data_IF_321623568862
#
_entry.id   IF_321623568862
#
_cell.length_a   1.000
_cell.length_b   1.000
_cell.length_c   1.000
_cell.angle_alpha   90.00
_cell.angle_beta   90.00
_cell.angle_gamma   90.00
#
_symmetry.space_group_name_H-M   'P 1'
#
loop_
_entity.id
_entity.type
_entity.pdbx_description
1 polymer ?
#
# COMPACT_ATOMS: atom_id res chain seq x y z
N UNK A 1 60.90 -54.94 -27.02
CA UNK A 1 61.29 -53.13 -26.83
C UNK A 1 61.07 -52.43 -26.02
N UNK A 2 62.27 -51.78 -25.36
CA UNK A 2 62.39 -51.33 -24.48
C UNK A 2 61.85 -49.36 -24.93
N UNK A 3 61.05 -49.06 -23.98
CA UNK A 3 60.50 -47.46 -24.22
C UNK A 3 61.30 -46.67 -22.60
N UNK A 4 62.38 -46.33 -21.95
CA UNK A 4 62.61 -45.76 -20.89
C UNK A 4 61.60 -44.45 -20.17
N UNK A 5 60.87 -44.64 -19.59
CA UNK A 5 60.14 -43.64 -18.58
C UNK A 5 61.07 -42.51 -18.16
N UNK A 6 60.65 -41.19 -19.21
CA UNK A 6 61.35 -39.89 -18.72
C UNK A 6 60.48 -39.68 -17.88
N UNK A 7 60.65 -39.38 -16.75
CA UNK A 7 59.81 -38.87 -15.69
C UNK A 7 60.42 -37.27 -15.78
N UNK A 8 59.34 -36.47 -15.98
CA UNK A 8 59.46 -34.81 -15.99
C UNK A 8 59.43 -34.64 -14.47
N UNK A 9 59.85 -34.14 -13.63
CA UNK A 9 59.67 -33.45 -12.31
C UNK A 9 59.55 -32.21 -13.04
N UNK A 10 58.18 -31.43 -12.85
CA UNK A 10 58.68 -29.55 -12.99
C UNK A 10 58.96 -29.41 -11.67
N UNK A 11 60.20 -28.72 -12.10
CA UNK A 11 61.41 -27.81 -11.01
C UNK A 11 60.49 -26.56 -10.52
N UNK A 12 59.21 -26.73 -9.38
CA UNK A 12 58.84 -25.94 -9.23
C UNK A 12 59.51 -24.91 -8.26
N UNK A 13 59.60 -23.73 -8.70
CA UNK A 13 60.50 -21.99 -8.05
C UNK A 13 59.52 -22.25 -7.00
N UNK A 14 60.37 -22.30 -5.85
CA UNK A 14 59.84 -22.21 -4.23
C UNK A 14 59.68 -20.51 -3.93
N UNK A 15 60.06 -19.56 -4.69
CA UNK A 15 59.96 -18.00 -4.55
C UNK A 15 58.73 -17.58 -5.19
N UNK A 16 58.14 -18.34 -5.75
CA UNK A 16 56.59 -17.94 -6.33
C UNK A 16 55.76 -18.08 -4.98
N UNK A 17 55.87 -18.92 -4.05
CA UNK A 17 55.31 -19.08 -3.14
C UNK A 17 55.23 -18.50 -1.87
N UNK A 18 55.90 -17.52 -1.33
CA UNK A 18 56.30 -16.40 -0.62
C UNK A 18 55.73 -15.44 -0.56
N UNK A 19 55.39 -15.48 -2.05
CA UNK A 19 54.57 -13.71 -2.70
C UNK A 19 52.97 -13.56 -2.39
N UNK A 20 52.59 -15.34 -2.33
CA UNK A 20 51.05 -15.53 -2.63
C UNK A 20 50.69 -15.44 -1.10
N UNK A 21 51.53 -15.87 -0.17
CA UNK A 21 51.39 -15.55 1.54
C UNK A 21 50.96 -14.21 1.45
N UNK A 22 51.79 -13.04 1.07
CA UNK A 22 51.50 -12.11 1.65
C UNK A 22 50.20 -11.07 0.87
N UNK A 23 49.77 -11.34 0.17
CA UNK A 23 48.44 -10.79 -0.54
C UNK A 23 46.91 -11.38 0.43
N UNK A 24 47.58 -12.50 1.51
CA UNK A 24 46.19 -13.04 2.10
C UNK A 24 46.10 -12.06 3.13
N UNK A 25 47.20 -11.95 3.85
CA UNK A 25 47.30 -10.39 5.41
C UNK A 25 45.57 -9.68 5.04
N UNK A 26 46.14 -8.78 3.77
CA UNK A 26 45.24 -7.74 3.81
C UNK A 26 43.76 -7.82 3.41
N UNK A 27 43.49 -9.03 2.94
CA UNK A 27 41.75 -9.14 3.32
C UNK A 27 41.28 -9.58 4.49
N UNK A 28 41.70 -9.91 5.25
CA UNK A 28 41.56 -9.78 6.70
C UNK A 28 40.49 -8.17 7.32
N UNK A 29 41.62 -6.94 7.03
CA UNK A 29 41.36 -5.33 7.52
C UNK A 29 39.96 -5.33 6.74
N UNK A 30 39.99 -5.76 5.03
CA UNK A 30 38.46 -5.20 4.65
C UNK A 30 37.22 -6.25 4.87
N UNK A 31 37.27 -7.26 5.41
CA UNK A 31 36.40 -8.57 6.29
C UNK A 31 35.49 -7.44 8.16
N UNK A 32 36.39 -6.57 8.28
CA UNK A 32 36.27 -6.19 9.81
C UNK A 32 35.34 -5.07 9.42
N UNK A 33 35.84 -4.18 8.32
CA UNK A 33 34.84 -2.59 7.81
C UNK A 33 33.42 -3.52 7.27
N UNK A 34 33.29 -4.32 6.75
CA UNK A 34 31.75 -4.46 6.18
C UNK A 34 31.18 -5.71 7.77
N UNK A 35 31.47 -6.11 8.39
CA UNK A 35 30.90 -6.41 9.97
C UNK A 35 30.15 -4.84 10.58
N UNK A 36 31.10 -4.25 10.93
CA UNK A 36 30.92 -2.85 11.40
C UNK A 36 30.18 -2.12 10.43
N UNK A 37 29.84 -1.98 9.25
CA UNK A 37 29.17 -1.54 8.52
C UNK A 37 27.20 -1.89 8.57
N UNK A 38 27.96 -3.33 8.76
CA UNK A 38 26.31 -4.34 8.96
C UNK A 38 25.40 -4.25 10.41
N UNK A 39 26.61 -4.19 11.27
CA UNK A 39 26.08 -3.76 12.73
C UNK A 39 25.04 -2.30 12.72
N UNK A 40 26.45 -1.79 12.36
CA UNK A 40 25.25 0.07 12.22
C UNK A 40 24.43 0.14 11.27
N UNK A 41 24.10 -0.64 10.53
CA UNK A 41 22.42 -0.74 9.79
C UNK A 41 21.98 -1.70 10.11
N UNK A 42 21.93 -2.59 11.21
CA UNK A 42 21.38 -3.41 12.29
C UNK A 42 20.26 -2.26 13.08
N UNK A 43 21.59 -1.51 13.67
CA UNK A 43 21.20 -0.51 15.22
C UNK A 43 20.26 0.56 14.78
N UNK A 44 20.58 1.08 13.13
CA UNK A 44 19.85 2.36 13.09
C UNK A 44 18.51 1.33 12.49
N UNK A 45 18.09 0.14 11.88
CA UNK A 45 16.58 -0.44 11.49
C UNK A 45 16.07 0.05 12.85
N UNK A 46 16.73 -1.09 13.77
CA UNK A 46 16.28 -1.37 15.16
C UNK A 46 15.85 0.20 15.81
N UNK A 47 16.49 0.70 15.48
CA UNK A 47 16.28 2.13 15.63
C UNK A 47 15.17 3.20 15.68
N UNK A 48 14.64 2.93 14.21
CA UNK A 48 13.65 3.21 13.34
C UNK A 48 11.93 2.27 13.94
N UNK A 49 12.63 1.14 14.09
CA UNK A 49 11.19 0.37 14.54
C UNK A 49 11.00 0.82 15.75
N UNK A 50 11.35 0.85 17.21
CA UNK A 50 11.03 1.14 18.09
C UNK A 50 10.65 2.92 18.32
N UNK A 51 11.10 3.65 17.40
CA UNK A 51 10.96 4.69 17.20
C UNK A 51 9.28 4.99 17.01
N UNK A 52 8.68 4.12 15.84
CA UNK A 52 7.49 3.77 15.51
C UNK A 52 6.70 3.24 15.98
N UNK A 53 6.87 2.18 16.81
CA UNK A 53 6.44 1.59 18.24
C UNK A 53 6.01 2.61 19.39
N UNK A 54 6.81 3.74 19.09
CA UNK A 54 6.68 4.90 20.64
C UNK A 54 5.37 5.31 19.59
N UNK A 55 5.59 5.84 18.17
CA UNK A 55 4.92 6.88 17.74
C UNK A 55 3.12 6.68 17.52
N UNK A 56 3.29 5.22 17.43
CA UNK A 56 1.74 4.80 17.21
C UNK A 56 1.24 4.39 18.60
N UNK A 57 2.06 4.42 20.09
CA UNK A 57 1.63 4.58 21.25
C UNK A 57 1.07 6.17 21.69
N UNK A 58 1.61 6.75 21.19
CA UNK A 58 1.52 8.21 21.96
C UNK A 58 0.50 8.58 20.75
N UNK A 59 0.16 8.16 19.39
CA UNK A 59 -0.89 8.41 18.76
C UNK A 59 -2.38 7.67 19.17
N UNK A 60 -1.70 6.56 19.88
CA UNK A 60 -3.30 5.71 20.36
C UNK A 60 -3.99 6.34 21.65
N UNK A 61 -2.68 7.35 22.30
CA UNK A 61 -3.22 8.16 23.70
C UNK A 61 -3.44 9.03 23.29
N UNK A 62 -3.55 9.93 21.77
CA UNK A 62 -4.02 11.49 21.49
C UNK A 62 -5.33 11.30 20.61
N UNK A 63 -5.69 9.81 20.24
CA UNK A 63 -6.65 10.13 19.47
C UNK A 63 -7.76 9.46 21.13
N UNK A 64 -8.97 10.54 21.56
CA UNK A 64 -9.81 10.27 22.71
C UNK A 64 -10.54 9.32 22.09
N UNK A 65 -10.53 8.04 22.94
CA UNK A 65 -11.71 6.86 22.43
C UNK A 65 -12.88 7.30 22.23
N UNK A 66 -13.47 6.74 21.35
CA UNK A 66 -14.23 7.80 20.60
C UNK A 66 -15.82 7.48 21.52
N UNK A 67 -15.64 8.27 22.58
CA UNK A 67 -16.83 7.61 23.45
C UNK A 67 -18.03 7.70 22.71
N UNK A 68 -18.80 6.44 22.88
CA UNK A 68 -19.91 6.01 21.97
C UNK A 68 -20.85 7.12 22.27
N UNK A 69 -21.69 7.87 21.12
CA UNK A 69 -22.43 8.43 21.05
C UNK A 69 -23.88 8.44 21.59
N UNK A 70 -23.89 8.61 22.55
CA UNK A 70 -25.04 8.11 23.08
C UNK A 70 -26.36 8.07 21.84
N UNK A 71 -27.06 6.82 21.55
CA UNK A 71 -28.34 7.02 20.63
C UNK A 71 -29.40 7.68 21.37
N UNK A 72 -29.10 8.88 20.47
CA UNK A 72 -30.43 10.11 20.57
C UNK A 72 -31.78 9.54 19.90
N UNK A 73 -32.74 8.24 20.76
CA UNK A 73 -33.87 7.59 20.42
C UNK A 73 -34.75 9.05 20.07
N UNK A 74 -34.93 9.65 19.00
CA UNK A 74 -36.15 10.27 18.16
C UNK A 74 -36.92 9.73 18.01
N UNK A 75 -37.88 9.92 19.09
CA UNK A 75 -39.42 9.77 18.90
C UNK A 75 -39.82 10.34 17.72
N UNK A 76 -41.03 9.56 16.77
CA UNK A 76 -41.71 9.68 15.99
C UNK A 76 -42.68 10.05 16.41
N UNK A 77 -43.44 11.12 16.35
CA UNK A 77 -44.73 11.33 16.37
C UNK A 77 -45.55 11.96 14.67
N UNK A 78 -46.12 10.60 14.81
CA UNK A 78 -47.43 10.44 13.90
C UNK A 78 -48.13 11.48 13.67
N UNK A 79 -48.49 12.45 12.74
CA UNK A 79 -49.49 13.16 12.70
C UNK A 79 -49.97 13.39 11.48
N UNK A 80 -50.84 12.46 10.61
CA UNK A 80 -51.36 12.68 9.38
C UNK A 80 -52.45 14.00 9.16
N UNK A 81 -52.47 14.53 7.97
CA UNK A 81 -53.31 15.24 7.53
C UNK A 81 -53.29 14.68 5.97
N UNK A 82 -54.79 14.48 5.49
CA UNK A 82 -55.16 14.53 3.91
C UNK A 82 -55.45 15.77 3.80
N UNK A 83 -54.91 16.45 2.71
CA UNK A 83 -56.22 16.29 1.55
C UNK A 83 -55.80 16.86 0.41
N UNK A 84 -56.85 16.89 -0.56
CA UNK A 84 -57.04 17.88 -2.10
C UNK A 84 -56.14 17.37 -3.15
N UNK A 85 -56.45 17.01 -4.34
CA UNK A 85 -57.13 17.47 -5.46
C UNK A 85 -56.73 18.83 -6.08
N UNK A 86 -55.86 18.80 -7.13
CA UNK A 86 -55.98 19.42 -8.42
C UNK A 86 -56.23 19.25 -9.51
N UNK A 87 -56.40 18.79 -10.35
CA UNK A 87 -56.64 18.92 -12.34
C UNK A 87 -55.19 20.17 -12.48
N UNK A 88 -54.77 19.59 -13.54
CA UNK A 88 -53.71 20.50 -14.05
C UNK A 88 -53.24 20.48 -15.54
N UNK A 89 -53.31 20.56 -16.16
CA UNK A 89 -53.10 19.49 -17.70
C UNK A 89 -52.06 20.38 -18.29
N UNK A 90 -51.25 19.52 -19.02
CA UNK A 90 -49.98 19.58 -20.38
C UNK A 90 -49.00 20.43 -19.68
N UNK A 91 -47.96 19.46 -20.36
CA UNK A 91 -47.01 19.71 -21.48
C UNK A 91 -46.60 18.34 -21.64
N UNK A 92 -46.76 17.62 -23.00
CA UNK A 92 -45.80 16.58 -23.24
C UNK A 92 -44.51 16.79 -24.00
N UNK A 93 -43.74 16.51 -22.99
CA UNK A 93 -42.21 16.72 -22.92
C UNK A 93 -41.82 15.08 -23.63
N UNK A 94 -41.54 14.54 -24.88
CA UNK A 94 -41.16 13.25 -25.08
C UNK A 94 -40.30 12.54 -24.41
N UNK A 95 -40.11 12.48 -23.05
CA UNK A 95 -39.30 11.83 -22.33
C UNK A 95 -39.07 10.03 -23.04
N UNK A 96 -37.69 10.03 -23.17
CA UNK A 96 -37.71 8.40 -23.85
C UNK A 96 -37.34 7.65 -22.18
N UNK A 97 -38.42 6.78 -22.10
CA UNK A 97 -38.76 5.82 -21.43
C UNK A 97 -37.42 5.16 -20.54
N UNK A 98 -36.74 5.54 -19.33
CA UNK A 98 -35.93 5.65 -18.73
C UNK A 98 -36.19 4.18 -17.55
N UNK A 99 -36.23 3.00 -17.95
CA UNK A 99 -36.53 1.64 -17.28
C UNK A 99 -36.36 2.40 -15.75
N UNK A 100 -37.84 2.05 -15.26
CA UNK A 100 -38.33 2.46 -14.44
C UNK A 100 -38.08 1.15 -13.56
N UNK A 101 -37.59 0.99 -12.68
CA UNK A 101 -37.16 -0.10 -11.38
C UNK A 101 -38.28 0.06 -10.77
N UNK A 102 -39.28 -0.73 -10.60
CA UNK A 102 -40.43 -1.17 -10.09
C UNK A 102 -40.37 -2.55 -9.00
N UNK A 103 -39.84 -2.02 -8.07
CA UNK A 103 -39.92 -2.98 -6.80
C UNK A 103 -40.82 -4.05 -6.50
N UNK A 104 -40.80 -5.12 -7.19
CA UNK A 104 -41.80 -5.96 -7.53
C UNK A 104 -43.05 -5.73 -5.65
N UNK A 105 -44.24 -5.83 -5.23
CA UNK A 105 -44.68 -6.11 -4.28
C UNK A 105 -44.13 -7.37 -2.98
N UNK A 106 -42.62 -7.83 -3.47
CA UNK A 106 -42.94 -8.35 -2.74
C UNK A 106 -41.70 -8.14 -1.46
N UNK A 107 -41.28 -6.75 -2.02
CA UNK A 107 -39.99 -6.40 -1.40
C UNK A 107 -40.35 -6.29 0.28
N UNK A 108 -39.32 -7.13 0.88
CA UNK A 108 -40.04 -6.47 2.79
C UNK A 108 -39.83 -5.28 2.75
N UNK A 109 -40.94 -4.53 3.45
CA UNK A 109 -41.13 -3.59 4.49
C UNK A 109 -40.35 -3.20 5.17
N UNK A 110 -39.65 -4.11 5.68
CA UNK A 110 -38.97 -3.90 7.17
C UNK A 110 -37.03 -4.10 6.78
N UNK A 111 -36.92 -3.99 6.04
CA UNK A 111 -35.21 -3.33 5.87
C UNK A 111 -35.14 -2.00 6.29
N UNK A 112 -34.81 -2.08 7.70
CA UNK A 112 -34.14 -0.79 8.05
C UNK A 112 -32.78 -0.47 7.59
N UNK A 113 -32.97 0.29 6.90
CA UNK A 113 -31.43 1.32 6.15
C UNK A 113 -30.77 1.66 7.35
N UNK A 114 -29.87 0.95 7.21
CA UNK A 114 -28.75 1.01 8.22
C UNK A 114 -28.23 2.59 8.51
N UNK A 115 -29.05 3.23 9.58
CA UNK A 115 -28.78 4.76 10.17
C UNK A 115 -27.69 5.91 9.53
N UNK A 116 -26.34 5.23 9.44
CA UNK A 116 -25.60 5.71 8.67
C UNK A 116 -25.31 5.69 7.31
N UNK A 117 -26.27 5.12 6.59
CA UNK A 117 -26.49 5.52 5.62
C UNK A 117 -27.43 6.95 4.94
N UNK A 118 -28.40 7.23 5.91
CA UNK A 118 -29.23 8.64 5.57
C UNK A 118 -28.48 9.89 6.54
N UNK A 119 -26.89 9.72 7.16
CA UNK A 119 -26.84 11.10 7.83
C UNK A 119 -25.97 11.75 6.94
N UNK A 120 -25.36 10.90 5.54
CA UNK A 120 -24.02 11.74 4.82
C UNK A 120 -24.57 11.99 3.84
N UNK A 121 -26.31 11.89 3.43
CA UNK A 121 -26.49 12.60 2.03
C UNK A 121 -27.23 13.77 2.62
N UNK A 122 -26.62 15.25 2.69
CA UNK A 122 -27.57 16.28 3.21
C UNK A 122 -29.08 16.26 2.20
N UNK A 123 -30.28 15.98 2.97
CA UNK A 123 -31.21 16.43 2.23
C UNK A 123 -31.82 17.00 1.50
N UNK A 124 -30.91 17.79 0.49
CA UNK A 124 -31.01 18.37 -1.00
C UNK A 124 -31.58 17.44 -1.87
N UNK A 125 -30.90 16.27 -2.01
CA UNK A 125 -30.70 15.20 -3.41
C UNK A 125 -32.29 14.60 -3.43
N UNK A 126 -32.92 14.58 -2.52
CA UNK A 126 -34.15 13.46 -2.61
C UNK A 126 -35.36 14.51 -2.82
N UNK A 127 -35.77 16.04 -3.17
CA UNK A 127 -36.39 16.17 -3.54
C UNK A 127 -37.11 17.61 -3.94
N UNK A 128 -36.19 17.07 -5.48
CA UNK A 128 -36.85 17.75 -6.65
C UNK A 128 -37.69 17.50 -7.62
N UNK A 129 -39.02 16.86 -7.09
CA UNK A 129 -40.13 16.84 -7.57
C UNK A 129 -41.28 17.01 -6.65
N UNK A 130 -41.82 18.44 -6.70
CA UNK A 130 -42.29 19.51 -7.44
C UNK A 130 -42.52 20.62 -6.30
N UNK A 131 -41.71 21.88 -6.56
CA UNK A 131 -42.56 22.80 -5.56
C UNK A 131 -42.13 24.02 -6.25
N UNK A 132 -42.62 24.60 -7.33
CA UNK A 132 -42.53 25.73 -7.99
C UNK A 132 -43.02 26.87 -6.69
N UNK A 133 -41.68 27.12 -5.97
CA UNK A 133 -41.20 28.07 -4.61
C UNK A 133 -40.99 29.51 -5.88
N UNK A 134 -41.25 30.20 -6.38
CA UNK A 134 -41.15 31.63 -6.10
C UNK A 134 -40.27 31.95 -5.13
N UNK A 135 -38.73 31.95 -5.70
CA UNK A 135 -37.68 32.76 -4.92
C UNK A 135 -37.86 34.22 -4.62
N UNK A 136 -38.06 34.88 -3.46
CA UNK A 136 -37.27 36.09 -3.24
C UNK A 136 -36.58 36.84 -3.67
N UNK A 137 -36.70 38.23 -4.43
CA UNK A 137 -35.74 38.84 -4.61
C UNK A 137 -35.01 39.02 -3.92
N UNK A 138 -33.78 38.36 -3.94
CA UNK A 138 -32.49 38.65 -3.11
C UNK A 138 -31.41 39.42 -3.81
N UNK A 139 -31.62 40.40 -4.35
CA UNK A 139 -31.12 41.48 -4.32
C UNK A 139 -30.45 42.70 -3.62
N UNK A 140 -30.01 42.84 -3.29
CA UNK A 140 -29.04 44.37 -2.71
C UNK A 140 -28.53 43.96 -0.80
N UNK A 141 -28.19 42.86 -0.50
CA UNK A 141 -27.61 42.73 0.95
C UNK A 141 -26.25 42.26 1.43
N UNK A 142 -25.57 41.64 0.24
CA UNK A 142 -24.56 40.89 0.68
C UNK A 142 -23.34 41.49 -0.15
N UNK A 143 -23.13 43.00 0.00
CA UNK A 143 -21.65 43.46 0.11
C UNK A 143 -21.22 44.07 0.91
N UNK A 144 -20.26 43.26 1.83
CA UNK A 144 -19.11 43.72 2.56
C UNK A 144 -19.23 42.66 3.74
N UNK A 145 -17.99 41.70 3.49
CA UNK A 145 -17.28 41.49 4.44
C UNK A 145 -16.10 40.38 3.87
N UNK A 146 -15.32 40.58 3.60
CA UNK A 146 -13.92 39.80 2.43
C UNK A 146 -13.32 38.88 3.65
N UNK A 147 -14.10 37.30 3.10
CA UNK A 147 -13.18 36.46 3.45
C UNK A 147 -13.69 35.48 2.74
N UNK A 148 -13.44 35.96 1.38
CA UNK A 148 -13.52 34.96 0.28
C UNK A 148 -12.60 33.94 -0.25
N UNK A 149 -12.43 33.01 1.24
CA UNK A 149 -11.18 31.64 0.92
C UNK A 149 -12.07 30.30 0.10
N UNK A 150 -13.54 30.66 0.01
CA UNK A 150 -14.33 29.47 -0.09
C UNK A 150 -14.58 29.12 -1.74
N UNK A 151 -14.32 29.95 -2.65
CA UNK A 151 -14.09 29.53 -4.30
C UNK A 151 -13.04 28.97 -5.06
N UNK A 152 -11.95 29.03 -4.58
CA UNK A 152 -10.78 28.56 -4.92
C UNK A 152 -11.12 27.04 -4.77
N UNK A 153 -11.49 27.11 -3.05
CA UNK A 153 -11.39 25.19 -2.84
C UNK A 153 -12.54 24.65 -3.65
N UNK A 154 -13.25 25.34 -4.56
CA UNK A 154 -14.73 24.56 -5.07
C UNK A 154 -14.19 24.36 -6.52
N UNK A 155 -12.81 25.23 -7.10
CA UNK A 155 -12.65 24.52 -8.43
C UNK A 155 -11.27 24.18 -8.12
N UNK A 156 -10.81 23.73 -7.54
CA UNK A 156 -9.46 22.86 -7.38
C UNK A 156 -10.30 21.43 -7.56
N UNK A 157 -11.15 21.09 -6.66
CA UNK A 157 -12.19 19.98 -6.45
C UNK A 157 -12.42 19.28 -8.15
N UNK A 158 -12.46 20.56 -8.51
CA UNK A 158 -12.69 19.91 -10.40
C UNK A 158 -11.47 19.40 -11.46
N UNK A 159 -10.29 20.22 -10.83
CA UNK A 159 -9.02 19.51 -11.90
C UNK A 159 -8.45 18.72 -11.59
N UNK A 160 -8.64 17.98 -10.14
CA UNK A 160 -8.33 16.91 -9.63
C UNK A 160 -9.01 15.88 -9.96
N UNK A 161 -9.37 15.27 -10.98
CA UNK A 161 -10.19 13.95 -11.50
C UNK A 161 -9.35 12.98 -11.37
N UNK A 162 -9.25 12.46 -10.64
CA UNK A 162 -8.10 11.26 -10.12
C UNK A 162 -7.68 10.66 -11.10
N UNK A 163 -6.33 10.50 -11.03
CA UNK A 163 -5.28 9.73 -11.95
C UNK A 163 -4.94 8.28 -10.78
N UNK A 164 -5.93 8.29 -9.51
CA UNK A 164 -5.53 7.06 -8.81
C UNK A 164 -6.49 5.58 -9.79
N UNK A 165 -5.82 4.51 -9.72
CA UNK A 165 -6.44 3.28 -10.26
C UNK A 165 -7.68 2.90 -9.25
N UNK A 166 -8.79 3.08 -9.84
CA UNK A 166 -9.91 2.51 -8.89
C UNK A 166 -9.52 1.01 -8.58
N UNK A 167 -9.93 0.70 -7.22
CA UNK A 167 -9.92 -0.49 -6.50
C UNK A 167 -10.43 -1.73 -7.13
N UNK A 168 -11.57 -1.64 -7.90
CA UNK A 168 -12.23 -2.60 -8.62
C UNK A 168 -11.49 -2.29 -10.28
N UNK A 169 -10.95 -2.01 -10.85
CA UNK A 169 -10.02 -1.73 -11.99
C UNK A 169 -9.69 -3.11 -12.45
N UNK A 170 -9.58 -3.88 -13.71
CA UNK A 170 -9.23 -4.90 -14.21
C UNK A 170 -7.60 -5.02 -13.92
N UNK A 171 -6.79 -3.80 -14.07
CA UNK A 171 -5.59 -3.56 -13.59
C UNK A 171 -5.04 -4.11 -13.00
N UNK A 172 -5.72 -3.91 -11.60
CA UNK A 172 -5.70 -4.08 -10.37
C UNK A 172 -5.48 -5.64 -9.63
N UNK A 173 -6.96 -6.49 -10.61
CA UNK A 173 -6.99 -7.64 -10.72
C UNK A 173 -6.29 -7.81 -11.37
N UNK A 174 -5.26 -8.18 -12.15
CA UNK A 174 -4.57 -8.73 -12.42
C UNK A 174 -3.40 -8.96 -11.82
N UNK A 175 -3.18 -7.54 -11.53
CA UNK A 175 -1.65 -7.21 -10.88
C UNK A 175 -1.52 -8.22 -9.63
N UNK A 176 -3.26 -7.98 -8.51
CA UNK A 176 -3.32 -8.70 -7.14
C UNK A 176 -3.23 -10.14 -7.91
N UNK A 177 -3.66 -10.82 -8.93
CA UNK A 177 -3.64 -12.30 -9.61
C UNK A 177 -1.95 -12.90 -9.55
N UNK A 178 -1.27 -12.08 -10.13
CA UNK A 178 -0.08 -12.09 -10.36
C UNK A 178 0.82 -12.08 -9.04
N UNK A 179 0.73 -11.18 -8.04
CA UNK A 179 0.86 -10.85 -6.86
C UNK A 179 1.17 -12.30 -5.81
N UNK A 180 -0.26 -12.91 -5.66
CA UNK A 180 -0.37 -13.96 -5.20
C UNK A 180 0.12 -14.91 -5.41
N UNK A 181 0.60 -15.04 -6.97
CA UNK A 181 1.41 -16.35 -7.42
C UNK A 181 2.84 -16.09 -7.23
N UNK A 182 3.21 -15.00 -7.61
CA UNK A 182 4.55 -14.63 -6.44
C UNK A 182 4.48 -15.08 -5.26
N UNK A 183 3.69 -14.59 -4.68
CA UNK A 183 3.69 -14.70 -3.09
C UNK A 183 3.98 -15.91 -2.73
N UNK A 184 3.23 -16.83 -3.09
CA UNK A 184 3.23 -18.52 -3.62
C UNK A 184 4.28 -19.08 -3.36
N UNK A 185 4.73 -18.40 -4.74
CA UNK A 185 6.30 -19.04 -5.02
C UNK A 185 7.14 -18.51 -4.16
N UNK A 186 7.36 -17.34 -3.21
CA UNK A 186 8.55 -16.99 -2.35
C UNK A 186 7.82 -17.87 -0.67
N UNK A 187 6.79 -18.07 -0.86
CA UNK A 187 6.47 -18.78 0.78
C UNK A 187 6.71 -20.45 0.68
N UNK A 188 7.06 -20.52 -0.48
CA UNK A 188 7.77 -22.20 -1.33
C UNK A 188 9.20 -22.58 -0.95
N UNK A 189 9.40 -21.36 -2.05
CA UNK A 189 11.22 -21.19 -2.23
C UNK A 189 11.95 -21.16 -0.73
N UNK A 190 11.47 -20.34 0.06
CA UNK A 190 12.31 -19.51 0.84
C UNK A 190 11.93 -20.44 2.07
N UNK A 191 11.48 -21.36 2.72
CA UNK A 191 11.62 -22.60 3.52
C UNK A 191 12.12 -23.47 3.05
N UNK A 192 12.21 -23.73 1.82
CA UNK A 192 13.05 -25.05 1.31
C UNK A 192 14.74 -24.13 1.31
N UNK A 193 15.13 -23.51 0.80
CA UNK A 193 16.27 -22.85 0.79
C UNK A 193 17.09 -22.56 1.91
N UNK A 194 16.14 -22.50 3.51
CA UNK A 194 16.37 -22.24 4.81
C UNK A 194 16.80 -23.93 4.92
N UNK A 195 15.62 -24.97 4.97
CA UNK A 195 15.87 -26.45 5.05
C UNK A 195 16.84 -27.27 5.03
N UNK A 196 17.21 -26.48 3.06
CA UNK A 196 18.68 -27.25 2.60
C UNK A 196 19.40 -26.55 2.51
N UNK A 197 19.55 -25.05 3.19
CA UNK A 197 20.59 -24.29 2.54
C UNK A 197 21.47 -23.94 1.37
N UNK A 198 20.51 -24.13 0.61
CA UNK A 198 20.58 -24.14 -1.06
C UNK A 198 21.50 -22.28 -1.43
N UNK A 199 22.55 -22.69 -2.05
CA UNK A 199 23.44 -21.36 -1.96
C UNK A 199 22.20 -20.46 -2.99
N UNK A 200 22.20 -19.31 -2.88
CA UNK A 200 21.89 -18.55 -3.80
C UNK A 200 22.43 -18.19 -5.57
N UNK A 201 22.64 -19.14 -5.51
CA UNK A 201 23.33 -19.16 -7.15
C UNK A 201 22.48 -19.80 -8.29
N UNK A 202 23.14 -19.32 -9.84
CA UNK A 202 22.05 -19.43 -10.69
C UNK A 202 20.60 -19.13 -10.79
N UNK A 203 20.18 -20.14 -11.24
CA UNK A 203 18.29 -19.63 -10.71
C UNK A 203 17.88 -19.23 -9.99
N UNK A 204 18.12 -19.72 -8.96
CA UNK A 204 17.83 -18.81 -7.38
C UNK A 204 17.95 -17.41 -7.54
N UNK A 205 19.27 -17.16 -7.70
CA UNK A 205 19.24 -15.44 -7.77
C UNK A 205 18.58 -14.50 -8.83
N UNK A 206 18.30 -15.01 -9.88
CA UNK A 206 17.31 -14.78 -10.66
C UNK A 206 16.14 -14.30 -9.96
N UNK A 207 15.09 -15.63 -9.71
CA UNK A 207 13.68 -15.63 -9.32
C UNK A 207 13.80 -14.33 -8.42
N UNK A 208 14.98 -14.86 -6.94
CA UNK A 208 15.03 -13.45 -5.75
C UNK A 208 15.15 -11.89 -6.44
N UNK A 209 15.65 -11.79 -6.85
CA UNK A 209 15.90 -10.32 -7.96
C UNK A 209 14.48 -10.29 -8.42
N UNK A 210 13.85 -11.06 -9.22
CA UNK A 210 12.45 -10.80 -9.99
C UNK A 210 11.43 -10.28 -8.73
N UNK A 211 11.42 -11.22 -8.00
CA UNK A 211 10.56 -11.27 -7.20
C UNK A 211 11.04 -9.87 -5.75
N UNK A 212 12.10 -9.35 -5.86
CA UNK A 212 12.28 -8.06 -4.93
C UNK A 212 11.87 -7.04 -5.44
N UNK A 213 12.17 -7.24 -7.12
CA UNK A 213 11.63 -6.00 -7.79
C UNK A 213 10.07 -5.83 -7.83
N UNK A 214 9.59 -7.07 -8.16
CA UNK A 214 8.25 -7.01 -8.43
C UNK A 214 7.26 -6.22 -6.75
N UNK A 215 8.28 -6.65 -5.59
CA UNK A 215 7.52 -6.31 -4.65
C UNK A 215 7.54 -4.89 -4.06
N UNK A 216 9.29 -4.34 -5.03
CA UNK A 216 9.48 -2.76 -5.03
C UNK A 216 8.41 -2.37 -5.97
N UNK A 217 7.80 -2.48 -6.79
CA UNK A 217 6.75 -2.08 -7.67
C UNK A 217 5.21 -1.93 -7.44
N UNK A 218 5.06 -3.20 -6.16
CA UNK A 218 4.04 -3.64 -5.64
C UNK A 218 3.66 -2.46 -4.27
N UNK A 219 4.90 -1.41 -3.34
CA UNK A 219 4.75 -0.31 -2.45
C UNK A 219 4.63 0.53 -3.98
N UNK A 220 5.40 0.78 -4.68
CA UNK A 220 4.98 2.03 -5.78
C UNK A 220 3.18 1.86 -6.05
N UNK A 221 2.68 0.71 -6.53
CA UNK A 221 1.67 0.45 -6.85
C UNK A 221 0.46 1.04 -5.52
N UNK A 222 0.78 0.98 -4.43
CA UNK A 222 0.22 1.35 -2.91
C UNK A 222 0.31 2.85 -3.23
N UNK A 223 0.83 3.50 -3.51
CA UNK A 223 0.69 5.23 -3.87
C UNK A 223 -0.35 5.82 -4.93
N UNK A 224 -0.68 4.57 -5.87
CA UNK A 224 -1.58 5.08 -6.77
C UNK A 224 -2.82 4.62 -7.12
N UNK A 225 -3.14 3.29 -5.92
CA UNK A 225 -4.29 2.72 -5.63
C UNK A 225 -4.97 3.61 -4.93
N UNK A 226 -6.25 3.69 -5.22
CA UNK A 226 -7.54 4.66 -4.34
C UNK A 226 -7.61 3.41 -2.93
N UNK A 227 -8.64 4.36 -1.95
CA UNK A 227 -8.51 4.10 -0.58
C UNK A 227 -10.04 4.29 -0.37
N UNK A 228 -10.71 3.38 0.47
CA UNK A 228 -12.45 3.83 0.54
C UNK A 228 -12.32 4.64 2.54
N UNK A 229 -12.49 5.21 1.94
CA UNK A 229 -12.67 6.75 2.78
C UNK A 229 -14.43 7.12 3.19
N UNK A 230 -14.99 6.56 4.45
CA UNK A 230 -15.98 7.27 4.85
C UNK A 230 -17.49 6.23 3.52
N UNK A 231 -16.99 5.30 3.28
CA UNK A 231 -17.62 4.68 2.23
C UNK A 231 -17.73 4.96 0.89
N UNK A 232 -17.09 6.30 0.46
CA UNK A 232 -16.43 6.59 -1.09
C UNK A 232 -15.18 6.47 -0.89
N UNK A 233 -14.92 5.75 -2.32
CA UNK A 233 -13.31 5.86 -2.52
C UNK A 233 -12.78 6.82 -3.19
N UNK A 234 -11.63 7.05 -2.50
CA UNK A 234 -10.86 8.18 -2.89
C UNK A 234 -9.60 8.38 -3.67
N UNK A 235 -9.84 8.73 -5.02
CA UNK A 235 -9.08 8.60 -5.87
C UNK A 235 -8.06 9.82 -6.03
N UNK A 236 -7.70 10.61 -5.37
CA UNK A 236 -6.99 12.02 -5.09
C UNK A 236 -5.97 11.19 -4.92
N UNK A 237 -4.05 11.28 -5.72
CA UNK A 237 -2.86 10.78 -5.65
C UNK A 237 -2.40 11.51 -3.96
N UNK A 238 -2.49 12.65 -3.67
CA UNK A 238 -2.11 13.11 -2.59
C UNK A 238 -1.95 12.81 -1.52
N UNK A 239 -3.95 12.65 -1.22
CA UNK A 239 -4.39 11.92 -0.23
C UNK A 239 -4.13 10.24 -0.27
N UNK A 240 -4.18 9.69 -1.19
CA UNK A 240 -3.47 8.51 -1.15
C UNK A 240 -1.99 7.78 -1.09
N UNK A 241 -1.23 8.80 -1.40
CA UNK A 241 0.20 8.69 -0.75
C UNK A 241 0.31 9.42 0.28
N UNK A 242 -0.26 10.15 0.57
CA UNK A 242 -0.17 10.95 2.06
C UNK A 242 -0.86 9.22 3.14
N UNK A 243 -1.76 9.07 3.03
CA UNK A 243 -2.49 7.98 3.64
C UNK A 243 -1.38 6.82 3.66
N UNK A 244 -1.16 6.15 2.35
CA UNK A 244 0.00 5.27 2.50
C UNK A 244 1.46 5.35 3.45
N UNK A 245 2.14 6.62 3.17
CA UNK A 245 2.99 7.04 4.06
C UNK A 245 2.88 7.03 5.61
N UNK A 246 1.75 7.25 6.01
CA UNK A 246 1.40 7.32 7.09
C UNK A 246 1.22 5.89 8.01
N UNK A 247 1.31 5.03 7.21
CA UNK A 247 0.20 4.03 7.84
C UNK A 247 1.08 2.41 7.21
N UNK A 248 1.05 1.86 6.15
CA UNK A 248 1.81 1.06 5.29
C UNK A 248 3.30 1.11 5.12
N UNK A 249 3.27 1.75 4.88
CA UNK A 249 4.46 2.26 4.05
C UNK A 249 5.96 1.81 4.51
N UNK A 250 6.02 2.33 5.39
CA UNK A 250 7.19 2.07 6.57
C UNK A 250 7.26 0.63 6.62
N UNK A 251 6.26 -0.36 7.05
CA UNK A 251 6.43 -1.72 6.76
C UNK A 251 6.68 -2.17 5.57
N UNK A 252 6.08 -1.73 4.59
CA UNK A 252 6.37 -3.06 3.25
C UNK A 252 7.84 -2.13 2.90
N UNK A 253 8.79 -0.65 3.34
CA UNK A 253 9.96 -0.34 2.98
C UNK A 253 10.50 -1.15 3.74
N UNK A 254 10.41 -1.12 4.71
CA UNK A 254 11.42 -2.63 5.95
C UNK A 254 11.53 -3.88 5.40
N UNK A 255 10.18 -4.13 5.27
CA UNK A 255 10.59 -6.04 4.72
C UNK A 255 11.27 -5.71 3.40
N UNK A 256 10.89 -4.76 2.16
CA UNK A 256 11.90 -5.14 1.00
C UNK A 256 13.65 -4.40 0.82
N UNK A 257 13.83 -3.59 2.03
CA UNK A 257 14.81 -3.67 2.49
C UNK A 257 15.51 -4.41 2.97
N UNK A 258 15.13 -5.11 3.81
CA UNK A 258 15.93 -7.00 4.19
C UNK A 258 16.37 -8.03 3.17
N UNK A 259 15.32 -7.84 2.07
CA UNK A 259 15.65 -8.86 0.83
C UNK A 259 16.29 -8.01 -0.02
N UNK A 260 16.63 -6.48 -0.24
CA UNK A 260 17.75 -6.24 -1.32
C UNK A 260 19.02 -5.82 0.01
N UNK A 261 19.10 -6.01 0.98
CA UNK A 261 20.14 -6.65 1.33
C UNK A 261 21.09 -7.59 1.61
N UNK A 262 19.77 -8.51 1.62
CA UNK A 262 20.36 -9.99 1.35
C UNK A 262 20.59 -10.53 0.10
N UNK A 263 19.98 -9.90 -1.40
CA UNK A 263 20.74 -9.44 -2.39
C UNK A 263 21.67 -9.12 -2.56
N UNK A 264 22.26 -8.09 -2.11
CA UNK A 264 23.30 -7.20 -2.11
C UNK A 264 24.52 -8.12 -1.42
N UNK A 265 24.54 -8.67 -0.16
CA UNK A 265 25.02 -9.34 0.51
C UNK A 265 25.34 -10.70 0.01
N UNK A 266 24.63 -11.35 -0.94
CA UNK A 266 24.88 -12.59 -2.08
C UNK A 266 25.81 -11.97 -3.31
N UNK A 267 25.25 -10.66 -3.43
CA UNK A 267 26.24 -10.44 -4.42
C UNK A 267 27.86 -9.82 -4.50
N UNK A 268 27.98 -9.43 -3.18
CA UNK A 268 29.40 -8.95 -2.64
C UNK A 268 30.12 -10.36 -2.34
N UNK A 269 29.53 -11.21 -1.82
CA UNK A 269 29.75 -12.96 -1.36
C UNK A 269 30.35 -13.60 -2.77
N UNK A 270 29.94 -13.57 -3.68
CA UNK A 270 30.20 -14.02 -4.98
C UNK A 270 31.88 -13.33 -5.54
N UNK A 271 32.28 -12.13 -5.04
CA UNK A 271 33.76 -11.68 -4.81
C UNK A 271 34.22 -12.02 -3.91
N UNK A 272 33.92 -12.26 -2.37
CA UNK A 272 34.78 -12.52 -1.65
C UNK A 272 34.10 -13.80 -0.79
N UNK A 273 34.97 -15.22 -0.96
CA UNK A 273 34.50 -16.25 -0.05
C UNK A 273 34.38 -17.02 1.16
N UNK A 274 34.81 -15.78 1.56
CA UNK A 274 35.10 -16.17 3.28
C UNK A 274 33.68 -15.34 3.88
N UNK A 275 32.85 -14.61 3.17
CA UNK A 275 31.76 -13.95 3.89
C UNK A 275 30.69 -14.63 4.84
N UNK A 276 30.50 -15.67 3.34
CA UNK A 276 29.02 -16.54 2.94
C UNK A 276 28.68 -17.18 4.59
N UNK A 277 29.29 -16.76 5.73
CA UNK A 277 28.33 -17.41 6.66
C UNK A 277 27.38 -16.71 7.13
N UNK A 278 27.42 -15.50 7.53
CA UNK A 278 27.16 -14.53 8.72
C UNK A 278 25.79 -14.04 8.17
N UNK A 279 25.83 -14.00 6.92
CA UNK A 279 24.44 -13.06 5.98
C UNK A 279 23.48 -14.32 5.94
N UNK A 280 23.63 -15.43 6.19
CA UNK A 280 22.63 -16.68 6.47
C UNK A 280 21.59 -16.16 7.92
N UNK A 281 22.37 -15.51 8.81
CA UNK A 281 21.96 -15.34 10.11
C UNK A 281 20.82 -14.55 10.20
N UNK A 282 20.84 -13.59 9.23
CA UNK A 282 20.05 -12.28 8.91
C UNK A 282 18.59 -12.69 8.47
N UNK A 283 18.87 -13.86 7.79
CA UNK A 283 16.91 -14.16 7.57
C UNK A 283 16.58 -14.76 8.80
N UNK A 284 16.57 -15.18 9.57
CA UNK A 284 15.86 -15.95 10.61
C UNK A 284 14.79 -14.40 11.01
N UNK A 285 15.58 -13.42 11.02
CA UNK A 285 14.96 -12.43 11.91
C UNK A 285 13.09 -12.19 11.30
N UNK A 286 13.36 -12.46 9.61
CA UNK A 286 12.27 -12.35 9.33
C UNK A 286 10.70 -12.96 9.17
N UNK A 287 10.92 -13.77 10.39
CA UNK A 287 9.95 -14.63 10.58
C UNK A 287 9.22 -14.84 11.88
N UNK A 288 9.78 -13.98 13.03
CA UNK A 288 9.01 -13.61 14.04
C UNK A 288 8.21 -12.71 14.17
#
# INVERSE_FOLDING_TARGET
>A
SSHPDSVFQPMVDLDEEATVRQDFSDGSAQSADVHVMLEQILEKITQVATTQQRIEKALSSLVPERTEFPHVLAHSTSEASLTRSHSGERFAKKETPHPTFTLTAAWPRDIKLREGFVARYPPTFVQTRTKVLSLPNIDDGMRRNGRFSNVTDTIRWTADHGRGLNTSSWPLLVFSIISVVILSVDLTILPYMMAWEVPLTGGFQYLAITSNIFWTLDMFAGFITGFQKDGTEELRLSATAWHYFTGRFLFDLAFCLVDWVGVVAAALESHNEAASRNLRMLRFTKMQ
#
